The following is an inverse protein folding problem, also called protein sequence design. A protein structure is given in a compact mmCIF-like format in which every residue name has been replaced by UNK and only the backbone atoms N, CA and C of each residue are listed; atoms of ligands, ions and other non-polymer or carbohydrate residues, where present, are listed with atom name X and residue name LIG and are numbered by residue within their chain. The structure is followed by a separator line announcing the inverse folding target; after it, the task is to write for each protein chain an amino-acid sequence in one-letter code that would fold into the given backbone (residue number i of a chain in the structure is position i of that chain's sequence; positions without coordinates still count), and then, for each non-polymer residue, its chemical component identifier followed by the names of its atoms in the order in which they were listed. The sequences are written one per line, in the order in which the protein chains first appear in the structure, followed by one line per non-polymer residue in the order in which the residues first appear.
data_IF_689535008078
#
_entry.id   IF_689535008078
#
_cell.length_a   1.000
_cell.length_b   1.000
_cell.length_c   1.000
_cell.angle_alpha   90.00
_cell.angle_beta   90.00
_cell.angle_gamma   90.00
#
_symmetry.space_group_name_H-M   'P 1'
#
loop_
_entity.id
_entity.type
_entity.pdbx_description
1 polymer ?
#
# COMPACT_ATOMS: atom_id res chain seq x y z
N UNK A 1 30.58 -5.84 -38.22
CA UNK A 1 30.22 -6.78 -37.62
C UNK A 1 30.19 -7.02 -35.98
N UNK A 2 31.16 -6.63 -35.44
CA UNK A 2 30.97 -6.98 -34.17
C UNK A 2 30.71 -6.06 -33.03
N UNK A 3 30.48 -5.25 -34.01
CA UNK A 3 29.65 -4.04 -33.23
C UNK A 3 27.86 -4.47 -32.96
N UNK A 4 27.46 -5.20 -33.55
CA UNK A 4 25.80 -5.94 -33.28
C UNK A 4 25.73 -6.37 -32.04
N UNK A 5 26.98 -6.99 -31.39
CA UNK A 5 26.56 -8.08 -30.03
C UNK A 5 26.24 -6.78 -29.18
N UNK A 6 27.05 -6.01 -29.04
CA UNK A 6 27.15 -4.73 -27.88
C UNK A 6 25.41 -3.84 -27.66
N UNK A 7 24.54 -3.72 -28.60
CA UNK A 7 23.69 -3.51 -28.74
C UNK A 7 22.69 -4.08 -27.72
N UNK A 8 22.62 -6.02 -28.57
CA UNK A 8 21.67 -6.65 -28.02
C UNK A 8 21.75 -6.81 -26.35
N UNK A 9 22.72 -6.44 -25.78
CA UNK A 9 22.75 -6.74 -24.37
C UNK A 9 22.21 -4.87 -23.19
N UNK A 10 22.10 -4.22 -24.38
CA UNK A 10 21.66 -3.15 -23.60
C UNK A 10 19.96 -2.88 -23.17
N UNK A 11 19.79 -3.55 -24.39
CA UNK A 11 18.13 -4.05 -24.42
C UNK A 11 17.20 -4.88 -23.19
N UNK A 12 17.99 -5.74 -23.22
CA UNK A 12 17.88 -6.80 -21.92
C UNK A 12 17.59 -6.08 -20.72
N UNK A 13 18.67 -5.12 -20.60
CA UNK A 13 18.60 -4.57 -19.28
C UNK A 13 17.51 -3.83 -19.25
N UNK A 14 17.25 -3.10 -19.79
CA UNK A 14 15.49 -2.10 -19.71
C UNK A 14 14.56 -3.00 -19.54
N UNK A 15 14.12 -4.25 -19.91
CA UNK A 15 12.98 -4.92 -20.23
C UNK A 15 13.24 -5.44 -18.76
N UNK A 16 14.05 -5.65 -17.89
CA UNK A 16 14.05 -6.43 -16.27
C UNK A 16 13.95 -5.47 -15.58
N UNK A 17 14.07 -3.91 -16.19
CA UNK A 17 13.70 -3.00 -14.90
C UNK A 17 12.40 -2.45 -15.07
N UNK A 18 11.89 -2.79 -16.05
CA UNK A 18 10.24 -2.45 -16.55
C UNK A 18 9.41 -3.57 -15.78
N UNK A 19 9.96 -4.82 -15.79
CA UNK A 19 9.22 -6.04 -15.47
C UNK A 19 9.15 -5.99 -13.70
N UNK A 20 9.97 -5.30 -12.71
CA UNK A 20 10.13 -4.68 -11.09
C UNK A 20 9.15 -4.20 -10.82
N UNK A 21 8.74 -2.55 -11.86
CA UNK A 21 8.00 -1.79 -11.21
C UNK A 21 6.69 -2.10 -11.37
N UNK A 22 6.06 -3.36 -12.03
CA UNK A 22 4.80 -3.75 -12.20
C UNK A 22 4.51 -4.36 -10.66
N UNK A 23 5.18 -4.90 -10.21
CA UNK A 23 4.79 -5.71 -8.60
C UNK A 23 4.68 -4.94 -7.25
N UNK A 24 3.47 -4.65 -6.78
CA UNK A 24 3.38 -3.82 -6.01
C UNK A 24 2.95 -4.24 -4.71
N UNK A 25 3.70 -5.00 -3.78
CA UNK A 25 3.27 -5.55 -2.52
C UNK A 25 1.53 -5.41 -2.02
N UNK A 26 1.05 -4.33 -2.16
CA UNK A 26 -0.17 -4.18 -1.97
C UNK A 26 -0.97 -4.99 -3.51
N UNK A 27 -0.92 -4.75 -4.40
CA UNK A 27 -2.05 -5.11 -5.46
C UNK A 27 -3.38 -5.51 -5.10
N UNK A 28 -4.27 -5.47 -5.36
CA UNK A 28 -5.55 -6.03 -5.59
C UNK A 28 -5.61 -6.30 -4.54
N UNK A 29 -5.23 -5.85 -2.81
CA UNK A 29 -5.75 -5.84 -1.63
C UNK A 29 -6.28 -4.38 -0.93
N UNK A 30 -7.65 -4.36 -0.57
CA UNK A 30 -8.32 -3.41 0.09
C UNK A 30 -8.14 -3.93 1.37
N UNK A 31 -8.07 -1.77 2.35
CA UNK A 31 -7.35 -2.65 3.82
C UNK A 31 -8.69 -1.14 4.54
N UNK A 32 -9.11 -1.20 5.35
CA UNK A 32 -10.12 -0.44 5.92
C UNK A 32 -9.56 -0.01 7.21
N UNK A 33 -9.29 0.75 7.31
CA UNK A 33 -8.72 1.56 8.72
C UNK A 33 -9.80 2.30 9.44
N UNK A 34 -9.40 1.90 10.94
CA UNK A 34 -10.50 2.55 11.95
C UNK A 34 -9.61 3.83 12.77
N UNK A 35 -10.63 4.45 13.43
CA UNK A 35 -9.96 5.93 14.22
C UNK A 35 -10.70 5.81 15.34
N UNK A 36 -10.19 6.77 16.02
CA UNK A 36 -10.95 7.60 17.04
C UNK A 36 -11.06 9.04 16.36
N UNK A 37 -11.65 9.77 17.41
CA UNK A 37 -12.27 11.21 16.77
C UNK A 37 -10.78 12.07 17.26
N UNK A 38 -9.92 11.59 17.78
CA UNK A 38 -9.04 12.44 18.67
C UNK A 38 -8.16 12.65 17.16
N UNK A 39 -7.86 13.58 16.85
CA UNK A 39 -6.90 14.81 15.87
C UNK A 39 -5.69 14.30 15.27
N UNK A 40 -4.79 13.42 16.79
CA UNK A 40 -3.91 12.90 16.16
C UNK A 40 -3.81 11.88 15.57
N UNK A 41 -4.69 10.82 16.23
CA UNK A 41 -5.20 9.56 15.33
C UNK A 41 -5.36 9.80 13.95
N UNK A 42 -6.30 10.85 13.83
CA UNK A 42 -6.78 10.71 12.25
C UNK A 42 -5.30 11.44 11.75
N UNK A 43 -4.25 12.21 11.79
CA UNK A 43 -3.30 12.35 10.81
C UNK A 43 -2.55 11.18 11.10
N UNK A 44 -2.12 10.71 12.25
CA UNK A 44 -1.26 9.41 11.74
C UNK A 44 -2.01 8.29 11.33
N UNK A 45 -3.17 8.26 11.52
CA UNK A 45 -3.84 7.47 10.21
C UNK A 45 -3.90 7.79 8.55
N UNK A 46 -3.98 8.74 8.45
CA UNK A 46 -3.72 9.60 7.02
C UNK A 46 -2.34 9.37 6.69
N UNK A 47 -0.50 9.34 7.11
CA UNK A 47 0.11 9.33 7.03
C UNK A 47 0.54 7.58 6.70
N UNK A 48 -0.31 7.27 7.62
CA UNK A 48 0.11 5.48 7.37
C UNK A 48 -0.71 5.27 5.80
N UNK A 49 -1.65 5.89 5.82
CA UNK A 49 -2.72 4.92 4.57
C UNK A 49 -1.86 5.44 3.33
N UNK A 50 -1.33 6.66 3.29
CA UNK A 50 -0.54 7.35 1.96
C UNK A 50 0.65 6.19 2.00
N UNK A 51 1.06 5.89 3.05
CA UNK A 51 2.35 4.95 2.62
C UNK A 51 1.82 3.77 2.38
N UNK A 52 0.48 2.93 2.19
CA UNK A 52 -0.10 1.82 2.16
C UNK A 52 -0.15 2.00 0.39
N UNK A 53 -0.60 3.31 0.13
CA UNK A 53 -1.26 3.73 -1.05
C UNK A 53 -0.13 3.39 -1.80
N UNK A 54 1.42 4.09 -1.55
CA UNK A 54 2.69 3.90 -2.51
C UNK A 54 2.97 2.70 -2.47
N UNK A 55 2.41 1.41 -1.38
CA UNK A 55 2.90 0.06 -1.91
C UNK A 55 1.32 -0.30 -2.55
N UNK A 56 0.54 0.04 -3.13
CA UNK A 56 -0.16 -0.79 -4.19
C UNK A 56 -1.32 -0.94 -3.49
N UNK A 57 -1.72 -0.82 -1.78
CA UNK A 57 -3.04 -1.08 -1.23
C UNK A 57 -4.37 0.17 -1.66
N UNK A 58 -5.19 -0.59 -1.59
CA UNK A 58 -6.54 0.52 -1.60
C UNK A 58 -7.04 0.66 -0.34
N UNK A 59 -7.00 1.88 -0.15
CA UNK A 59 -7.20 2.11 1.21
C UNK A 59 -8.41 3.27 1.15
N UNK A 60 -9.35 2.54 2.22
CA UNK A 60 -11.02 2.81 2.16
C UNK A 60 -10.84 3.78 2.78
N UNK A 61 -11.22 5.16 3.34
CA UNK A 61 -11.96 5.87 4.09
C UNK A 61 -11.67 5.23 5.61
N UNK A 62 -10.88 6.00 6.56
CA UNK A 62 -11.00 5.36 7.87
C UNK A 62 -12.50 5.65 8.29
N UNK A 63 -12.82 5.17 9.38
CA UNK A 63 -14.44 4.45 9.95
C UNK A 63 -13.75 5.27 11.39
N UNK A 64 -14.70 6.15 11.78
CA UNK A 64 -14.45 6.78 13.01
C UNK A 64 -15.13 6.12 14.30
N UNK A 65 -14.65 5.72 15.27
CA UNK A 65 -15.42 4.82 16.54
C UNK A 65 -14.63 4.53 17.91
N UNK A 66 -15.10 4.51 18.66
CA UNK A 66 -14.71 4.22 19.99
C UNK A 66 -13.64 3.05 19.98
N UNK A 67 -12.85 3.14 20.82
CA UNK A 67 -11.34 1.87 20.74
C UNK A 67 -12.28 0.61 20.76
N UNK A 68 -12.85 0.34 21.50
CA UNK A 68 -13.90 -1.25 21.68
C UNK A 68 -14.19 -1.43 20.96
N UNK A 69 -14.82 -0.28 19.84
CA UNK A 69 -15.28 -1.31 18.79
C UNK A 69 -14.11 -0.78 17.51
N UNK A 70 -13.44 -0.30 17.60
CA UNK A 70 -12.00 -0.30 16.41
C UNK A 70 -11.69 -1.86 16.98
N UNK A 71 -11.38 -2.04 18.55
CA UNK A 71 -10.54 -3.22 18.53
C UNK A 71 -11.24 -4.60 18.14
N UNK A 72 -12.42 -4.42 18.64
CA UNK A 72 -13.15 -5.67 18.37
C UNK A 72 -13.57 -5.93 16.81
N UNK A 73 -13.36 -4.68 16.09
CA UNK A 73 -13.61 -4.69 14.33
C UNK A 73 -12.36 -5.49 13.73
N UNK A 74 -11.59 -5.01 14.34
CA UNK A 74 -9.88 -5.62 14.02
C UNK A 74 -9.88 -7.26 13.88
N UNK A 75 -10.54 -7.36 15.75
CA UNK A 75 -10.53 -9.08 16.05
C UNK A 75 -11.70 -9.97 14.72
N UNK A 76 -12.52 -9.07 14.55
CA UNK A 76 -13.55 -9.96 13.51
C UNK A 76 -13.04 -10.04 12.20
N UNK A 77 -12.48 -9.20 12.14
CA UNK A 77 -11.97 -8.90 10.52
C UNK A 77 -12.28 -8.12 9.27
N UNK A 78 -13.33 -7.24 10.32
CA UNK A 78 -14.25 -6.02 9.73
C UNK A 78 -13.41 -4.99 9.73
N UNK A 79 -12.16 -4.86 10.06
CA UNK A 79 -11.20 -3.64 10.12
C UNK A 79 -9.75 -3.76 9.74
N UNK A 80 -8.94 -3.28 9.11
CA UNK A 80 -7.76 -4.18 9.31
C UNK A 80 -6.71 -3.58 9.99
N UNK A 81 -6.80 -1.89 10.34
CA UNK A 81 -5.74 -1.18 11.51
C UNK A 81 -6.17 -0.02 11.92
N UNK A 82 -5.69 0.05 13.26
CA UNK A 82 -5.71 1.65 13.73
C UNK A 82 -4.22 1.87 13.90
N UNK A 83 -4.22 3.41 13.45
CA UNK A 83 -3.00 3.99 13.90
C UNK A 83 -2.92 4.16 15.77
#
# INVERSE_FOLDING_TARGET
MRHNVLFATAFATLVSTSAVAADLPGKGITVQPVQSTISEESFQTQIVSRALEKLGYTVNTASEVDYNVGYTSIASGDATFTA
#
